data_IF_985051231364
#
_entry.id   IF_985051231364
#
_cell.length_a   1.000
_cell.length_b   1.000
_cell.length_c   1.000
_cell.angle_alpha   90.00
_cell.angle_beta   90.00
_cell.angle_gamma   90.00
#
_symmetry.space_group_name_H-M   'P 1'
#
loop_
_entity.id
_entity.type
_entity.pdbx_description
1 polymer ?
#
# COMPACT_ATOMS: atom_id res chain seq x y z
N UNK A 1 -7.79 7.90 13.22
CA UNK A 1 -8.23 7.93 11.85
C UNK A 1 -7.50 8.24 10.32
N UNK A 2 -6.60 8.46 10.73
CA UNK A 2 -5.37 8.72 9.32
C UNK A 2 -4.82 7.58 8.59
N UNK A 3 -4.43 6.59 9.93
CA UNK A 3 -3.63 5.57 8.90
C UNK A 3 -4.94 4.81 8.03
N UNK A 4 -5.82 4.48 8.83
CA UNK A 4 -6.65 3.43 7.90
C UNK A 4 -7.41 4.24 6.37
N UNK A 5 -7.25 5.83 6.70
CA UNK A 5 -7.76 6.03 5.21
C UNK A 5 -6.28 6.57 4.28
N UNK A 6 -4.76 6.43 5.07
CA UNK A 6 -3.75 6.34 4.40
C UNK A 6 -3.65 4.66 3.28
N UNK A 7 -4.03 3.97 4.22
CA UNK A 7 -3.71 2.40 3.72
C UNK A 7 -5.17 2.32 2.33
N UNK A 8 -6.15 2.37 2.72
CA UNK A 8 -7.30 2.49 1.78
C UNK A 8 -6.95 3.01 0.19
N UNK A 9 -6.25 4.35 0.64
CA UNK A 9 -5.54 5.42 -0.74
C UNK A 9 -5.10 4.36 -0.98
N UNK A 10 -3.85 3.63 -0.64
CA UNK A 10 -3.21 3.22 -1.52
C UNK A 10 -3.16 1.52 -1.76
N UNK A 11 -4.29 1.12 -1.25
CA UNK A 11 -4.89 -0.25 -1.85
C UNK A 11 -5.74 -0.14 -3.25
N UNK A 12 -6.61 1.47 -3.23
CA UNK A 12 -7.49 1.98 -4.56
C UNK A 12 -6.55 2.61 -6.22
N UNK A 13 -5.67 3.14 -5.36
CA UNK A 13 -4.28 3.06 -6.69
C UNK A 13 -3.67 2.10 -6.77
N UNK A 14 -3.38 0.83 -6.18
CA UNK A 14 -3.01 -0.20 -6.54
C UNK A 14 -3.49 -1.03 -7.35
N UNK A 15 -4.92 -0.69 -7.15
CA UNK A 15 -5.96 -1.07 -8.17
C UNK A 15 -6.05 -0.72 -9.30
N UNK A 16 -6.32 0.58 -9.16
CA UNK A 16 -6.32 1.36 -10.45
C UNK A 16 -5.37 1.22 -11.54
N UNK A 17 -4.12 1.19 -10.83
CA UNK A 17 -2.80 0.36 -11.46
C UNK A 17 -3.02 -0.68 -12.43
N UNK A 18 -3.51 -1.63 -11.88
CA UNK A 18 -3.45 -3.16 -12.05
C UNK A 18 -4.31 -3.04 -12.92
N UNK A 19 -5.82 -2.90 -12.71
CA UNK A 19 -6.55 -2.59 -13.88
C UNK A 19 -6.40 -2.21 -15.16
N UNK A 20 -5.03 -1.48 -15.30
CA UNK A 20 -4.55 -0.48 -16.51
C UNK A 20 -3.63 -1.56 -16.96
N UNK A 21 -3.34 -2.70 -16.73
CA UNK A 21 -2.57 -3.82 -16.85
C UNK A 21 -3.09 -5.38 -17.07
N UNK A 22 -4.11 -5.47 -17.41
CA UNK A 22 -5.05 -6.59 -17.26
C UNK A 22 -4.61 -7.80 -16.55
N UNK A 23 -4.04 -7.08 -15.72
CA UNK A 23 -3.75 -8.27 -14.47
C UNK A 23 -5.33 -8.96 -13.93
N UNK A 24 -4.92 -10.32 -12.80
CA UNK A 24 -5.69 -10.65 -11.75
C UNK A 24 -6.32 -9.47 -11.17
N UNK A 25 -7.11 -9.72 -10.73
CA UNK A 25 -8.48 -8.95 -9.80
C UNK A 25 -7.71 -9.53 -8.64
N UNK A 26 -7.09 -9.12 -7.34
CA UNK A 26 -6.64 -9.40 -6.10
C UNK A 26 -8.02 -9.65 -5.46
N UNK A 27 -8.04 -10.73 -4.71
CA UNK A 27 -8.71 -11.53 -3.83
C UNK A 27 -8.96 -10.62 -2.42
N UNK A 28 -7.41 -9.86 -2.11
CA UNK A 28 -7.48 -9.33 -0.94
C UNK A 28 -6.51 -8.38 -1.26
N UNK A 29 -6.67 -6.87 -0.17
CA UNK A 29 -6.56 -5.64 -0.19
C UNK A 29 -4.74 -5.65 -0.17
N UNK A 30 -4.60 -6.89 0.82
CA UNK A 30 -2.68 -7.34 0.67
C UNK A 30 -1.98 -7.95 -0.41
N UNK A 31 -2.88 -8.90 -1.40
CA UNK A 31 -2.40 -9.29 -3.02
C UNK A 31 -2.48 -7.59 -3.74
N UNK A 32 -3.18 -7.00 -3.59
CA UNK A 32 -2.90 -6.24 -4.13
C UNK A 32 -1.30 -5.60 -4.28
N UNK A 33 -0.74 -5.32 -3.01
CA UNK A 33 0.38 -4.97 -2.87
C UNK A 33 1.32 -6.14 -3.68
N UNK A 34 0.85 -7.41 -3.32
CA UNK A 34 1.67 -8.28 -3.99
C UNK A 34 2.13 -8.37 -5.85
N UNK A 35 0.63 -8.05 -5.63
CA UNK A 35 0.65 -8.25 -7.81
C UNK A 35 1.28 -6.26 -8.65
N UNK A 36 1.33 -5.59 -7.65
CA UNK A 36 2.15 -4.68 -8.46
C UNK A 36 3.70 -5.21 -7.78
N UNK A 37 4.04 -5.73 -7.49
CA UNK A 37 5.70 -5.99 -6.95
C UNK A 37 6.20 -6.94 -7.96
N UNK A 38 4.56 -8.13 -8.35
CA UNK A 38 5.12 -8.92 -9.63
C UNK A 38 5.12 -8.34 -10.65
N UNK A 39 4.20 -7.12 -11.10
CA UNK A 39 4.32 -5.91 -12.23
C UNK A 39 5.60 -5.33 -12.46
N UNK A 40 6.27 -5.24 -11.16
CA UNK A 40 7.86 -4.38 -11.16
C UNK A 40 7.55 -2.98 -10.83
N UNK A 41 5.95 -2.93 -10.33
CA UNK A 41 6.08 -1.44 -10.45
C UNK A 41 6.55 -0.77 -8.66
N UNK A 42 6.45 -1.72 -7.90
CA UNK A 42 6.89 -1.65 -6.95
C UNK A 42 8.30 -2.65 -6.17
N UNK A 43 9.03 -2.23 -5.43
CA UNK A 43 9.98 -3.26 -4.44
C UNK A 43 9.01 -4.58 -4.03
N UNK A 44 9.60 -5.13 -3.75
CA UNK A 44 9.03 -6.25 -2.74
C UNK A 44 9.04 -5.98 -1.50
N UNK A 45 10.14 -5.31 -0.98
CA UNK A 45 10.35 -4.60 0.53
C UNK A 45 9.06 -3.79 0.17
N UNK A 46 8.57 -2.99 -0.37
CA UNK A 46 7.34 -1.93 0.07
C UNK A 46 6.19 -2.87 -0.03
N UNK A 47 5.92 -3.57 -1.14
CA UNK A 47 5.21 -4.79 -0.71
C UNK A 47 4.69 -5.55 0.71
N UNK A 48 5.61 -5.88 1.13
CA UNK A 48 5.53 -6.31 2.46
C UNK A 48 5.12 -5.50 3.33
N UNK A 49 5.92 -4.00 3.04
CA UNK A 49 5.66 -3.22 4.38
C UNK A 49 3.87 -2.79 4.13
N UNK A 50 3.44 -2.65 3.08
CA UNK A 50 1.92 -1.98 2.81
C UNK A 50 1.33 -3.29 2.70
N UNK A 51 1.57 -4.79 2.72
CA UNK A 51 0.81 -5.86 3.20
C UNK A 51 0.87 -5.56 4.95
N UNK A 52 2.04 -5.69 5.84
CA UNK A 52 1.99 -5.43 7.17
C UNK A 52 1.15 -4.01 7.66
N UNK A 53 0.85 -3.17 6.62
CA UNK A 53 -0.06 -1.97 7.03
C UNK A 53 -1.49 -2.08 7.22
N UNK A 54 -1.84 -2.89 6.11
CA UNK A 54 -3.27 -3.27 5.85
C UNK A 54 -4.04 -4.55 7.10
N UNK A 55 -2.74 -5.54 7.74
CA UNK A 55 -3.04 -6.08 8.76
C UNK A 55 -3.03 -5.46 9.91
N UNK A 56 -2.44 -4.55 10.10
CA UNK A 56 -2.32 -3.70 11.47
C UNK A 56 -3.54 -2.49 11.28
N UNK A 57 -4.41 -2.36 9.97
CA UNK A 57 -5.15 -1.46 9.67
C UNK A 57 -6.50 -2.44 10.46
N UNK A 58 -6.28 -3.93 10.34
CA UNK A 58 -7.68 -5.10 10.35
C UNK A 58 -7.58 -4.91 11.79
N UNK A 59 -6.44 -5.48 12.49
CA UNK A 59 -6.61 -5.64 14.00
C UNK A 59 -6.80 -4.22 14.86
N UNK A 60 -6.10 -3.09 14.61
CA UNK A 60 -6.80 -1.98 14.68
C UNK A 60 -7.74 -1.53 14.94
N UNK A 61 -8.83 -2.16 13.95
CA UNK A 61 -10.34 -1.84 14.04
C UNK A 61 -10.79 -2.95 14.57
N UNK A 62 -10.59 -3.92 14.44
CA UNK A 62 -11.32 -5.38 15.39
C UNK A 62 -10.86 -5.33 16.58
N UNK A 63 -9.54 -5.33 17.43
CA UNK A 63 -9.02 -5.36 18.24
C UNK A 63 -9.11 -3.92 19.46
N UNK A 64 -9.72 -3.61 19.33
CA UNK A 64 -9.60 -2.12 20.29
C UNK A 64 -9.60 -1.93 21.43
N UNK A 65 -10.18 -3.37 22.19
CA UNK A 65 -9.89 -3.30 23.80
C UNK A 65 -8.80 -4.01 23.98
N UNK A 66 -7.89 -4.72 23.64
CA UNK A 66 -6.88 -5.59 23.93
C UNK A 66 -5.67 -4.58 23.70
N UNK A 67 -5.98 -3.79 22.99
CA UNK A 67 -4.60 -3.14 21.64
C UNK A 67 -3.47 -2.59 23.13
N UNK A 68 -2.16 -2.55 23.21
CA UNK A 68 -1.69 -2.09 23.63
C UNK A 68 -0.88 -0.66 22.65
N UNK A 69 -1.79 0.55 23.11
CA UNK A 69 -1.38 1.63 22.22
C UNK A 69 0.04 2.40 22.01
N UNK A 70 0.93 1.51 23.11
CA UNK A 70 2.54 2.25 22.65
C UNK A 70 2.92 1.48 21.64
N UNK A 71 2.56 -0.30 20.71
CA UNK A 71 3.17 -0.23 20.07
C UNK A 71 2.48 0.06 18.71
N UNK A 72 1.03 0.56 19.01
CA UNK A 72 0.17 0.62 17.76
C UNK A 72 0.89 2.27 17.76
N UNK A 73 1.08 3.55 18.64
CA UNK A 73 1.71 4.51 18.03
C UNK A 73 3.34 4.40 17.47
N UNK A 74 3.91 3.83 17.99
CA UNK A 74 5.32 3.41 17.35
C UNK A 74 4.93 2.89 15.80
N UNK A 75 4.01 2.40 15.25
CA UNK A 75 3.85 1.72 14.14
C UNK A 75 2.87 2.51 13.45
N UNK A 76 2.14 3.57 14.04
CA UNK A 76 1.70 4.46 13.00
C UNK A 76 2.62 5.18 12.66
N UNK A 77 3.34 5.85 13.71
CA UNK A 77 4.94 6.86 13.40
C UNK A 77 5.24 6.09 12.86
N UNK A 78 6.00 5.28 12.27
CA UNK A 78 7.44 4.71 11.07
C UNK A 78 6.67 4.64 10.31
N UNK A 79 5.31 4.11 10.26
CA UNK A 79 4.69 3.63 8.70
C UNK A 79 4.63 5.13 7.79
N UNK A 80 4.81 6.28 8.13
CA UNK A 80 4.34 7.09 7.26
C UNK A 80 5.66 7.59 6.39
N UNK A 81 6.92 6.69 6.32
CA UNK A 81 8.48 6.42 5.97
C UNK A 81 7.53 5.25 4.45
N UNK A 82 7.15 4.63 5.01
CA UNK A 82 6.07 3.49 4.36
C UNK A 82 5.65 3.48 2.98
N UNK A 83 4.86 4.72 3.25
CA UNK A 83 3.80 5.07 2.59
C UNK A 83 4.14 6.40 1.23
N UNK A 84 5.96 7.35 2.10
CA UNK A 84 6.23 8.03 0.72
C UNK A 84 6.83 7.01 -0.04
N UNK A 85 7.47 5.74 0.50
CA UNK A 85 8.25 5.32 -0.05
C UNK A 85 7.75 4.38 -1.53
N UNK A 86 6.05 3.97 -0.76
CA UNK A 86 4.88 3.69 -2.05
C UNK A 86 4.59 4.62 -3.00
N UNK A 87 4.60 5.58 -2.55
CA UNK A 87 4.22 6.88 -3.85
C UNK A 87 5.27 7.14 -4.08
N UNK A 88 6.42 7.21 -3.91
CA UNK A 88 7.81 7.32 -4.51
C UNK A 88 8.12 6.71 -6.44
N UNK A 89 7.85 4.80 -5.86
CA UNK A 89 8.12 4.27 -6.56
C UNK A 89 6.73 3.92 -7.43
N UNK A 90 5.50 4.49 -7.03
CA UNK A 90 4.44 4.36 -8.06
C UNK A 90 4.52 5.58 -9.12
N UNK A 91 4.90 6.90 -8.62
CA UNK A 91 5.18 8.20 -9.62
C UNK A 91 6.39 7.57 -10.21
N UNK A 92 7.63 7.54 -9.82
CA UNK A 92 8.48 6.82 -10.74
C UNK A 92 7.74 5.82 -11.76
N UNK A 93 6.96 4.96 -11.89
CA UNK A 93 6.43 3.72 -12.62
C UNK A 93 5.68 4.65 -13.40
N UNK A 94 5.00 5.88 -13.09
CA UNK A 94 3.88 6.09 -13.85
C UNK A 94 4.81 7.56 -14.87
N UNK A 95 5.80 8.00 -14.44
CA UNK A 95 6.39 8.82 -15.05
C UNK A 95 7.29 7.99 -16.20
N UNK A 96 7.64 7.01 -16.02
CA UNK A 96 8.38 6.21 -16.95
C UNK A 96 7.29 5.78 -18.43
N UNK A 97 5.82 5.54 -17.62
CA UNK A 97 4.58 5.33 -18.64
C UNK A 97 4.22 6.70 -19.37
N UNK A 98 4.75 7.80 -19.14
CA UNK A 98 4.64 9.20 -19.72
C UNK A 98 5.41 9.03 -20.92
N UNK A 99 5.23 8.51 -22.24
CA UNK A 99 6.01 9.09 -23.35
C UNK A 99 5.41 10.45 -23.57
N UNK A 100 6.60 11.06 -23.84
CA UNK A 100 6.40 12.95 -24.13
C UNK A 100 5.11 13.07 -24.85
N UNK A 101 4.14 13.67 -24.68
CA UNK A 101 3.14 14.49 -25.14
C UNK A 101 3.69 14.69 -26.25
N UNK A 102 3.55 14.44 -27.84
CA UNK A 102 3.65 15.16 -29.34
C UNK A 102 2.41 16.50 -28.94
#
# INVERSE_FOLDING_TARGET
MNLSRAVQLCVDISLHILSSQARPVPDTMGQAFSELSLAGVIDYEVAEKMRKAVGFRNIAVHNYEEINWAIVYTIAREKQADFRLFVQQIMAFVDVKKPEKR
#
